data_IF_000972300275
#
_entry.id   IF_000972300275
#
_cell.length_a   1.000
_cell.length_b   1.000
_cell.length_c   1.000
_cell.angle_alpha   90.00
_cell.angle_beta   90.00
_cell.angle_gamma   90.00
#
_symmetry.space_group_name_H-M   'P 1'
#
loop_
_entity.id
_entity.type
_entity.pdbx_description
1 polymer ?
#
# COMPACT_ATOMS: atom_id res chain seq x y z
N UNK A 1 1.65 7.22 -9.24
CA UNK A 1 3.15 8.03 -8.64
C UNK A 1 3.55 7.56 -7.25
N UNK A 2 4.62 7.46 -7.25
CA UNK A 2 5.52 6.64 -5.92
C UNK A 2 5.60 7.58 -4.80
N UNK A 3 5.47 7.00 -3.30
CA UNK A 3 5.12 7.76 -2.24
C UNK A 3 5.95 8.36 -1.67
N UNK A 4 6.81 9.10 -2.38
CA UNK A 4 8.35 9.09 -2.55
C UNK A 4 9.20 9.80 -3.64
N UNK A 5 9.54 11.05 -3.32
CA UNK A 5 10.80 12.03 -4.47
C UNK A 5 11.85 11.85 -3.95
N UNK A 6 12.85 11.84 -5.25
CA UNK A 6 14.34 11.77 -4.77
C UNK A 6 14.86 12.89 -3.66
N UNK A 7 14.02 14.19 -3.93
CA UNK A 7 14.37 15.48 -3.12
C UNK A 7 14.29 14.92 -1.57
N UNK A 8 12.97 14.10 -1.19
CA UNK A 8 12.89 13.54 0.15
C UNK A 8 13.91 12.78 0.83
N UNK A 9 14.53 11.92 -0.31
CA UNK A 9 15.67 10.72 0.11
C UNK A 9 17.05 12.03 0.35
N UNK A 10 17.02 12.89 -0.11
CA UNK A 10 18.37 14.07 -0.05
C UNK A 10 18.35 14.82 1.20
N UNK A 11 17.00 14.74 1.75
CA UNK A 11 16.90 15.67 2.58
C UNK A 11 17.19 14.65 3.96
N UNK A 12 16.81 13.53 4.19
CA UNK A 12 16.51 12.35 4.76
C UNK A 12 18.12 11.77 5.23
N UNK A 13 19.03 12.00 4.02
CA UNK A 13 20.19 11.58 4.10
C UNK A 13 21.38 12.61 3.36
N UNK A 14 22.40 11.72 3.47
CA UNK A 14 23.62 12.67 3.24
C UNK A 14 23.88 12.25 1.39
N UNK A 15 23.24 11.35 0.57
CA UNK A 15 23.25 10.85 -0.65
C UNK A 15 22.39 11.65 -1.88
N UNK A 16 23.64 12.05 -2.48
CA UNK A 16 23.20 12.87 -3.94
C UNK A 16 23.65 12.11 -5.45
N UNK A 17 23.76 12.74 -6.01
CA UNK A 17 23.56 12.34 -7.33
C UNK A 17 24.89 11.94 -7.92
N UNK A 18 25.80 12.02 -6.92
CA UNK A 18 27.29 11.85 -7.12
C UNK A 18 27.27 10.22 -6.57
N UNK A 19 26.74 10.07 -5.46
CA UNK A 19 26.97 8.65 -4.89
C UNK A 19 25.78 7.47 -6.11
N UNK A 20 24.50 8.08 -5.93
CA UNK A 20 23.54 7.23 -6.84
C UNK A 20 23.29 8.10 -7.82
N UNK A 21 22.79 7.41 -8.94
CA UNK A 21 22.14 8.69 -9.95
C UNK A 21 20.45 8.68 -9.56
N UNK A 22 20.12 9.75 -9.70
CA UNK A 22 18.79 9.97 -9.22
C UNK A 22 18.01 8.63 -10.16
N UNK A 23 17.88 8.66 -11.38
CA UNK A 23 17.10 7.34 -12.15
C UNK A 23 17.43 6.34 -11.09
N UNK A 24 18.22 5.77 -11.37
CA UNK A 24 18.29 4.54 -10.02
C UNK A 24 17.43 4.94 -8.36
N UNK A 25 17.98 6.01 -8.00
CA UNK A 25 16.93 6.43 -6.88
C UNK A 25 15.38 6.12 -6.99
N UNK A 26 15.02 6.97 -7.90
CA UNK A 26 13.49 6.80 -8.73
C UNK A 26 13.27 5.64 -8.57
N UNK A 27 13.57 4.12 -9.38
CA UNK A 27 13.72 2.70 -9.60
C UNK A 27 13.81 2.42 -8.29
N UNK A 28 14.40 3.04 -7.24
CA UNK A 28 14.53 1.96 -5.65
C UNK A 28 13.50 2.29 -5.10
N UNK A 29 12.77 3.75 -5.34
CA UNK A 29 11.68 4.59 -4.48
C UNK A 29 10.31 3.68 -5.31
N UNK A 30 10.15 2.76 -6.23
CA UNK A 30 8.97 2.16 -6.65
C UNK A 30 8.95 0.82 -6.06
N UNK A 31 9.83 0.19 -6.20
CA UNK A 31 10.33 -1.04 -5.14
C UNK A 31 10.33 -0.68 -4.04
N UNK A 32 10.63 0.65 -3.60
CA UNK A 32 10.15 0.55 -1.78
C UNK A 32 8.94 0.90 -1.76
N UNK A 33 7.95 1.24 -2.91
CA UNK A 33 6.60 1.26 -2.72
C UNK A 33 6.24 0.25 -2.59
N UNK A 34 5.99 -0.48 -3.51
CA UNK A 34 5.81 -2.01 -3.78
C UNK A 34 5.72 -2.95 -2.63
N UNK A 35 7.06 -2.85 -2.20
CA UNK A 35 7.65 -3.43 -0.54
C UNK A 35 6.51 -3.18 0.45
N UNK A 36 6.79 -1.28 0.64
CA UNK A 36 5.87 -1.35 1.79
C UNK A 36 4.60 -1.66 1.83
N UNK A 37 3.76 -1.31 0.17
CA UNK A 37 2.52 -2.17 0.11
C UNK A 37 2.53 -3.26 0.27
N UNK A 38 3.60 -4.03 0.23
CA UNK A 38 3.21 -5.60 0.55
C UNK A 38 3.44 -6.23 1.99
N UNK A 39 3.86 -4.92 2.94
CA UNK A 39 3.91 -5.33 4.32
C UNK A 39 2.76 -4.50 4.86
N UNK A 40 1.87 -3.64 4.52
CA UNK A 40 0.60 -2.83 5.23
C UNK A 40 -0.28 -3.06 4.49
N UNK A 41 -0.42 -3.70 3.02
CA UNK A 41 -1.90 -4.18 2.53
C UNK A 41 -2.19 -5.36 2.83
N UNK A 42 -3.69 -5.74 2.46
CA UNK A 42 -4.18 -6.71 3.06
C UNK A 42 -4.98 -6.94 1.92
N UNK A 43 -4.21 -8.25 1.15
CA UNK A 43 -5.08 -8.10 -0.12
C UNK A 43 -6.68 -9.11 0.28
N UNK A 44 -7.54 -8.82 -0.48
CA UNK A 44 -9.18 -9.15 -0.91
C UNK A 44 -9.45 -9.93 -1.85
N UNK A 45 -9.92 -11.31 -2.40
CA UNK A 45 -9.77 -11.96 -3.19
C UNK A 45 -10.99 -12.65 -3.24
N UNK A 46 -11.93 -11.64 -4.12
CA UNK A 46 -13.12 -12.15 -5.03
C UNK A 46 -13.98 -12.16 -3.41
N UNK A 47 -14.22 -10.70 -2.94
CA UNK A 47 -15.48 -10.62 -1.52
C UNK A 47 -16.50 -10.76 -2.68
N UNK A 48 -17.71 -11.51 -1.87
CA UNK A 48 -19.30 -11.52 -2.90
C UNK A 48 -19.59 -10.20 -2.05
N UNK A 49 -20.42 -9.16 -2.58
CA UNK A 49 -21.00 -7.98 -2.55
C UNK A 49 -21.87 -8.35 -1.99
N UNK A 50 -22.97 -8.16 -0.75
CA UNK A 50 -23.79 -8.18 0.17
C UNK A 50 -24.13 -7.33 0.72
N UNK A 51 -25.20 -7.15 1.15
CA UNK A 51 -25.30 -6.01 2.22
C UNK A 51 -24.98 -6.43 3.67
N UNK A 52 -24.59 -4.84 4.10
CA UNK A 52 -23.93 -5.02 5.38
C UNK A 52 -24.49 -4.92 6.40
N UNK A 53 -25.20 -3.78 6.43
CA UNK A 53 -26.09 -2.75 7.33
C UNK A 53 -27.35 -2.19 6.71
N UNK A 54 -28.11 -1.57 7.13
CA UNK A 54 -28.76 -0.80 6.46
C UNK A 54 -28.83 0.47 5.87
N UNK A 55 -27.72 0.77 5.89
CA UNK A 55 -26.80 1.94 4.92
C UNK A 55 -26.19 1.13 3.74
N UNK A 56 -25.67 0.59 4.00
CA UNK A 56 -24.52 -0.08 3.14
C UNK A 56 -25.48 -1.69 3.12
N UNK A 57 -26.83 -1.01 1.56
CA UNK A 57 -27.25 -2.55 1.76
C UNK A 57 -26.88 -3.21 0.24
N UNK A 58 -26.05 -2.88 -0.29
CA UNK A 58 -25.80 -3.31 -1.53
C UNK A 58 -26.55 -3.77 -2.87
N UNK A 59 -27.61 -3.38 -2.71
CA UNK A 59 -29.29 -3.81 -3.70
C UNK A 59 -28.16 -3.88 -5.23
N UNK A 60 -28.76 -4.95 -5.68
CA UNK A 60 -28.17 -5.91 -7.15
C UNK A 60 -29.53 -5.78 -7.64
N UNK A 61 -30.30 -4.37 -7.84
CA UNK A 61 -31.86 -4.12 -8.65
C UNK A 61 -31.67 -3.36 -10.05
N UNK A 62 -30.53 -3.60 -10.68
CA UNK A 62 -30.85 -2.74 -12.08
C UNK A 62 -30.34 -1.27 -11.67
N UNK A 63 -30.44 -0.89 -10.76
CA UNK A 63 -30.83 0.38 -10.65
C UNK A 63 -29.41 1.21 -9.65
N UNK A 64 -28.69 0.26 -8.76
CA UNK A 64 -27.97 0.77 -8.10
C UNK A 64 -26.48 0.48 -8.71
N UNK A 65 -25.60 1.60 -8.69
CA UNK A 65 -24.39 2.10 -9.04
C UNK A 65 -22.76 1.97 -8.25
N UNK A 66 -23.45 1.96 -6.83
CA UNK A 66 -22.48 2.12 -5.89
C UNK A 66 -22.25 0.87 -4.40
N UNK A 67 -21.26 0.20 -4.52
CA UNK A 67 -21.34 -0.96 -3.75
C UNK A 67 -20.12 -0.41 -2.51
N UNK A 68 -20.43 -0.81 -1.34
CA UNK A 68 -19.26 -1.17 0.04
C UNK A 68 -18.85 -2.33 -0.11
N UNK A 69 -17.55 -2.43 0.44
CA UNK A 69 -16.66 -4.01 0.93
C UNK A 69 -16.82 -4.31 2.00
N UNK A 70 -17.12 -5.51 2.58
CA UNK A 70 -17.39 -5.94 3.81
C UNK A 70 -16.41 -5.18 4.88
N UNK A 71 -15.38 -4.97 5.01
CA UNK A 71 -13.91 -4.50 5.23
C UNK A 71 -13.40 -3.34 6.06
N UNK A 72 -15.21 -2.37 5.50
CA UNK A 72 -14.93 -0.84 5.92
C UNK A 72 -14.73 -0.55 6.90
N UNK A 73 -14.71 -1.23 8.31
CA UNK A 73 -14.49 -0.56 9.32
C UNK A 73 -13.31 -0.34 9.62
N UNK A 74 -12.98 1.20 9.83
CA UNK A 74 -11.39 1.98 10.61
C UNK A 74 -10.81 0.77 9.67
N UNK A 75 -10.80 1.18 7.94
CA UNK A 75 -9.81 0.88 6.90
C UNK A 75 -9.95 1.49 5.80
N UNK A 76 -8.89 1.79 5.05
CA UNK A 76 -8.94 2.42 3.45
C UNK A 76 -8.57 1.41 2.74
N UNK A 77 -8.81 2.24 1.37
CA UNK A 77 -8.57 0.98 0.08
C UNK A 77 -7.29 1.71 0.18
N UNK A 78 -6.36 0.31 0.08
CA UNK A 78 -4.78 0.27 -0.45
C UNK A 78 -4.61 0.26 -2.06
N UNK A 79 -3.26 0.46 -2.00
CA UNK A 79 -2.69 0.62 -3.68
C UNK A 79 -2.73 -1.09 -4.15
N UNK A 80 -3.19 -1.19 -5.25
CA UNK A 80 -3.12 -2.66 -5.47
C UNK A 80 -1.97 -2.84 -6.49
N UNK A 81 -1.94 -1.82 -7.14
CA UNK A 81 -1.02 -1.75 -8.86
C UNK A 81 0.39 -1.16 -8.45
N UNK A 82 0.87 -0.85 -7.00
CA UNK A 82 1.91 -0.57 -6.10
C UNK A 82 2.50 0.90 -7.02
N UNK A 83 1.53 1.54 -7.97
CA UNK A 83 2.45 2.99 -8.51
C UNK A 83 2.71 3.55 -7.68
N UNK A 84 2.12 4.06 -6.14
CA UNK A 84 1.99 4.69 -4.89
C UNK A 84 1.11 6.05 -5.05
N UNK A 85 -0.04 6.00 -6.20
CA UNK A 85 -1.81 6.57 -5.74
C UNK A 85 -3.12 5.48 -5.52
N UNK A 86 -4.16 5.91 -5.38
CA UNK A 86 -4.88 4.65 -4.77
C UNK A 86 -6.01 5.51 -5.94
N UNK A 87 -6.80 5.11 -6.95
CA UNK A 87 -7.84 5.08 -7.79
C UNK A 87 -8.03 4.03 -8.44
N UNK A 88 -9.30 4.31 -9.45
CA UNK A 88 -9.70 2.93 -9.95
C UNK A 88 -9.35 1.81 -10.44
N UNK A 89 -7.86 2.42 -10.48
CA UNK A 89 -7.01 0.53 -11.17
C UNK A 89 -6.89 -0.09 -9.38
N UNK A 90 -6.83 0.16 -8.41
CA UNK A 90 -6.53 -0.49 -7.31
C UNK A 90 -7.87 -1.16 -7.16
N UNK A 91 -9.07 -1.68 -7.89
CA UNK A 91 -10.14 -2.60 -7.44
C UNK A 91 -10.29 -2.74 -9.06
N UNK A 92 -10.77 -4.03 -8.65
CA UNK A 92 -11.23 -5.45 -9.84
C UNK A 92 -12.40 -6.01 -9.41
N UNK A 93 -13.66 -5.45 -10.23
CA UNK A 93 -14.74 -6.04 -10.00
C UNK A 93 -15.29 -7.01 -11.26
N UNK A 94 -15.91 -8.33 -10.87
CA UNK A 94 -16.01 -9.38 -11.49
C UNK A 94 -18.00 -9.54 -11.63
N UNK A 95 -18.40 -9.70 -12.58
CA UNK A 95 -19.62 -9.89 -12.73
C UNK A 95 -19.54 -11.03 -13.01
N UNK A 96 -20.74 -12.13 -12.11
CA UNK A 96 -20.94 -13.44 -12.33
C UNK A 96 -22.51 -13.60 -12.86
N UNK A 97 -22.80 -13.83 -14.17
CA UNK A 97 -24.27 -14.05 -14.56
C UNK A 97 -24.80 -15.45 -13.87
N UNK A 98 -26.17 -15.74 -14.40
CA UNK A 98 -26.14 -17.28 -13.70
C UNK A 98 -25.75 -18.81 -14.74
N UNK A 99 -25.18 -18.38 -15.51
CA UNK A 99 -24.73 -19.45 -16.47
C UNK A 99 -23.12 -19.53 -16.42
N UNK A 100 -22.51 -18.18 -15.44
CA UNK A 100 -20.97 -18.88 -14.85
C UNK A 100 -20.48 -17.74 -15.85
N UNK A 101 -20.59 -16.92 -16.56
CA UNK A 101 -20.16 -16.40 -17.52
C UNK A 101 -19.92 -14.79 -16.84
N UNK A 102 -18.13 -14.92 -16.81
CA UNK A 102 -17.58 -13.06 -15.84
C UNK A 102 -17.24 -12.59 -16.78
N UNK A 103 -17.80 -11.01 -16.36
CA UNK A 103 -17.75 -9.75 -17.14
C UNK A 103 -17.27 -8.87 -15.96
N UNK A 104 -16.05 -8.00 -16.12
CA UNK A 104 -15.62 -7.15 -15.33
C UNK A 104 -16.28 -5.94 -16.13
N UNK A 105 -16.92 -4.89 -15.13
CA UNK A 105 -17.92 -3.83 -15.22
C UNK A 105 -16.92 -2.77 -15.01
N UNK A 106 -17.07 -1.70 -15.90
CA UNK A 106 -16.42 -0.17 -15.69
C UNK A 106 -16.54 0.37 -14.49
N UNK A 107 -15.44 0.84 -13.46
CA UNK A 107 -15.78 1.24 -12.33
C UNK A 107 -15.44 3.10 -12.67
N UNK A 108 -16.08 3.51 -12.28
CA UNK A 108 -16.41 5.07 -12.22
C UNK A 108 -15.43 6.20 -11.38
N UNK A 109 -15.66 5.64 -10.32
CA UNK A 109 -15.29 6.63 -8.70
C UNK A 109 -15.01 5.39 -7.94
N UNK A 110 -13.86 5.10 -7.27
CA UNK A 110 -13.74 5.10 -5.74
C UNK A 110 -13.18 6.01 -5.17
N UNK A 111 -13.57 5.93 -3.48
CA UNK A 111 -13.63 7.00 -2.48
C UNK A 111 -12.93 5.29 -1.52
N UNK A 112 -11.68 6.05 -1.00
CA UNK A 112 -10.89 5.31 -0.55
C UNK A 112 -11.42 5.57 1.34
N UNK A 113 -11.80 6.71 1.81
CA UNK A 113 -12.39 6.45 3.31
C UNK A 113 -13.35 5.44 3.56
N UNK A 114 -14.98 5.27 2.41
CA UNK A 114 -15.95 4.37 2.91
C UNK A 114 -15.34 2.86 2.22
N UNK A 115 -14.62 2.77 1.63
CA UNK A 115 -14.36 1.34 0.74
C UNK A 115 -15.57 1.37 -0.74
N UNK A 116 -16.01 2.33 -0.81
CA UNK A 116 -17.05 2.53 -1.83
C UNK A 116 -16.37 2.61 -3.18
N UNK A 117 -17.08 1.70 -3.95
CA UNK A 117 -16.80 1.90 -5.51
C UNK A 117 -17.96 2.01 -6.21
N UNK A 118 -17.55 2.96 -7.23
CA UNK A 118 -18.77 3.10 -7.77
C UNK A 118 -18.96 2.87 -9.62
N UNK A 119 -19.49 2.04 -9.83
CA UNK A 119 -19.49 1.53 -11.19
C UNK A 119 -20.48 2.52 -12.43
N UNK A 120 -19.68 2.96 -13.90
CA UNK A 120 -20.48 3.21 -14.83
C UNK A 120 -21.82 2.99 -15.02
N UNK A 121 -21.96 1.88 -15.00
CA UNK A 121 -23.28 1.72 -15.02
C UNK A 121 -23.94 0.53 -14.42
N UNK A 122 -25.31 0.53 -13.68
CA UNK A 122 -26.20 -0.41 -12.78
C UNK A 122 -25.71 -1.75 -13.62
N UNK A 123 -25.37 -3.26 -12.68
CA UNK A 123 -25.48 -4.00 -13.21
C UNK A 123 -26.76 -4.87 -13.00
N UNK A 124 -26.80 -5.41 -13.93
CA UNK A 124 -28.67 -6.18 -14.45
C UNK A 124 -28.97 -7.16 -13.31
N UNK A 125 -30.50 -7.07 -12.89
CA UNK A 125 -30.62 -7.84 -11.80
C UNK A 125 -30.51 -9.57 -11.90
N UNK A 126 -30.87 -10.38 -10.88
CA UNK A 126 -29.91 -11.38 -10.42
C UNK A 126 -28.47 -11.84 -10.93
N UNK A 127 -27.43 -10.90 -11.36
CA UNK A 127 -26.20 -10.99 -11.41
C UNK A 127 -25.53 -11.45 -9.64
N UNK A 128 -24.18 -11.67 -9.53
CA UNK A 128 -23.12 -11.96 -8.87
C UNK A 128 -22.07 -11.06 -8.97
N UNK A 129 -22.05 -10.10 -7.72
CA UNK A 129 -20.85 -9.40 -7.71
C UNK A 129 -19.72 -9.80 -7.02
N UNK A 130 -18.35 -9.90 -7.33
CA UNK A 130 -17.50 -9.78 -6.76
C UNK A 130 -16.18 -9.13 -6.63
N UNK A 131 -15.55 -8.08 -5.82
CA UNK A 131 -15.05 -7.26 -5.59
C UNK A 131 -13.45 -7.99 -5.17
N UNK A 132 -11.99 -7.86 -5.85
CA UNK A 132 -10.81 -7.64 -5.54
C UNK A 132 -10.25 -6.45 -5.53
N UNK A 133 -9.57 -6.15 -4.38
CA UNK A 133 -8.97 -5.08 -3.57
C UNK A 133 -7.60 -5.32 -2.82
N UNK A 134 -7.51 -4.50 -2.37
CA UNK A 134 -6.51 -4.07 -1.32
C UNK A 134 -7.12 -3.15 -0.17
N UNK A 135 -6.60 -3.67 0.86
CA UNK A 135 -6.72 -2.43 1.90
C UNK A 135 -5.79 -2.40 3.19
N UNK A 136 -5.64 -1.12 3.69
CA UNK A 136 -4.75 -0.71 4.69
C UNK A 136 -5.30 0.20 5.79
N UNK A 137 -4.73 0.08 6.90
CA UNK A 137 -5.40 0.74 8.22
C UNK A 137 -4.58 2.07 8.67
N UNK A 138 -3.94 2.93 7.45
CA UNK A 138 -3.74 4.06 7.04
C UNK A 138 -3.96 4.90 5.61
N UNK A 139 -4.47 5.60 5.28
CA UNK A 139 -4.61 6.01 4.19
C UNK A 139 -3.68 6.33 3.15
N UNK A 140 -3.52 5.26 1.96
CA UNK A 140 -2.96 5.27 0.88
C UNK A 140 -2.76 6.99 0.23
N UNK A 141 -4.10 7.35 -0.63
CA UNK A 141 -4.46 7.85 -1.15
C UNK A 141 -4.11 9.67 -0.87
N UNK A 142 -4.48 9.87 0.52
CA UNK A 142 -3.26 11.38 1.27
C UNK A 142 -2.27 10.72 1.79
N UNK A 143 -1.24 10.23 0.85
CA UNK A 143 -0.82 9.69 1.54
C UNK A 143 0.24 9.68 3.06
N UNK A 144 -0.41 9.01 4.00
CA UNK A 144 -0.13 9.00 5.20
C UNK A 144 1.24 9.42 5.59
N UNK A 145 1.95 10.18 6.41
CA UNK A 145 3.73 10.69 6.63
C UNK A 145 4.13 9.88 6.89
N UNK A 146 3.58 8.90 7.53
CA UNK A 146 4.28 7.52 8.10
C UNK A 146 4.46 6.27 6.55
N UNK A 147 3.57 6.10 6.19
CA UNK A 147 4.17 5.05 4.61
C UNK A 147 5.06 5.84 3.67
N UNK A 148 4.69 7.43 3.69
CA UNK A 148 6.00 8.62 3.31
C UNK A 148 7.04 7.80 3.67
N UNK A 149 7.17 8.17 5.46
CA UNK A 149 8.83 8.18 5.98
C UNK A 149 9.30 6.54 5.82
N UNK A 150 8.42 5.50 5.61
CA UNK A 150 8.83 4.54 5.97
C UNK A 150 9.38 4.00 4.54
N UNK A 151 8.96 4.80 3.10
CA UNK A 151 9.33 4.81 2.13
C UNK A 151 10.42 4.66 1.90
N UNK A 152 10.86 6.47 2.04
CA UNK A 152 11.92 7.27 2.39
C UNK A 152 13.15 6.12 3.40
N UNK A 153 12.88 5.38 4.49
CA UNK A 153 13.72 4.49 4.67
C UNK A 153 14.46 3.32 4.47
N UNK A 154 13.46 2.83 3.45
CA UNK A 154 13.34 1.71 2.73
C UNK A 154 14.36 1.99 1.84
N UNK A 155 14.12 2.98 0.91
CA UNK A 155 15.07 3.46 -0.17
C UNK A 155 15.80 3.62 0.09
N UNK A 156 16.93 4.42 1.37
CA UNK A 156 17.59 4.81 1.61
C UNK A 156 18.56 4.02 2.06
N UNK A 157 17.90 2.67 2.75
CA UNK A 157 18.60 1.35 2.66
C UNK A 157 19.21 1.03 1.43
N UNK A 158 18.35 0.76 0.55
CA UNK A 158 18.78 0.54 -0.98
C UNK A 158 19.39 1.29 -1.11
N UNK A 159 19.89 2.57 -1.11
CA UNK A 159 21.42 3.36 -1.59
C UNK A 159 22.01 3.16 -0.79
N UNK A 160 22.12 2.95 -0.03
CA UNK A 160 23.31 2.42 1.28
C UNK A 160 24.15 1.09 0.65
N UNK A 161 23.18 -0.21 0.21
CA UNK A 161 23.29 -1.28 0.16
C UNK A 161 24.38 -0.50 -1.12
N UNK A 162 23.66 -0.43 -2.03
CA UNK A 162 24.43 0.29 -3.14
C UNK A 162 25.35 0.85 -3.45
N UNK A 163 25.92 1.64 -2.48
CA UNK A 163 27.19 2.57 -2.17
C UNK A 163 28.04 1.51 -1.74
N UNK A 164 27.82 0.58 -1.07
CA UNK A 164 28.70 -0.13 0.00
C UNK A 164 28.83 -1.54 -0.86
N UNK A 165 28.05 -1.95 -1.55
CA UNK A 165 28.48 -3.53 -2.20
C UNK A 165 29.44 -3.42 -3.19
N UNK A 166 30.26 -4.56 -2.64
CA UNK A 166 32.15 -4.63 -3.80
C UNK A 166 33.18 -4.02 -2.57
N UNK A 167 32.81 -2.82 -1.84
CA UNK A 167 33.49 -2.19 -1.34
C UNK A 167 34.39 -2.64 0.03
N UNK A 168 35.59 -2.76 0.09
CA UNK A 168 36.00 -3.44 1.63
C UNK A 168 35.69 -2.46 3.15
N UNK A 169 35.34 -3.34 4.02
CA UNK A 169 34.94 -2.67 5.28
C UNK A 169 36.27 -2.01 6.07
N UNK A 170 37.33 -2.29 5.73
CA UNK A 170 38.52 -1.91 6.00
C UNK A 170 40.07 -2.30 5.27
N UNK A 171 40.55 -0.82 5.32
CA UNK A 171 41.99 -1.35 4.06
C UNK A 171 43.04 -0.85 5.00
N UNK A 172 44.06 -1.64 5.06
CA UNK A 172 45.55 -0.97 6.04
C UNK A 172 46.35 -0.86 5.06
N UNK A 173 47.06 0.21 5.17
CA UNK A 173 48.39 0.73 4.61
C UNK A 173 49.70 0.88 5.20
N UNK A 174 50.47 0.05 5.09
CA UNK A 174 51.47 0.07 6.21
C UNK A 174 50.88 -0.06 7.95
N UNK A 175 51.26 0.79 9.16
CA UNK A 175 50.79 1.12 9.85
C UNK A 175 49.43 1.46 10.08
N UNK A 176 49.00 2.13 9.17
CA UNK A 176 47.75 3.03 8.97
C UNK A 176 46.50 2.21 8.73
N UNK A 177 45.36 2.18 9.43
CA UNK A 177 44.33 1.78 8.84
C UNK A 177 42.97 2.42 8.67
N UNK A 178 41.90 2.40 7.56
CA UNK A 178 41.34 3.15 7.67
C UNK A 178 40.22 2.55 7.11
N UNK A 179 39.19 2.65 8.13
CA UNK A 179 38.00 1.92 8.56
C UNK A 179 36.37 2.44 8.08
N UNK A 180 35.70 2.11 7.19
CA UNK A 180 34.55 2.44 6.65
C UNK A 180 33.29 2.06 7.25
N UNK A 181 32.41 3.30 8.06
CA UNK A 181 31.18 2.98 8.66
C UNK A 181 29.94 2.56 7.85
N UNK A 182 29.90 1.03 7.80
CA UNK A 182 29.11 0.35 6.97
C UNK A 182 27.89 -0.10 7.45
N UNK A 183 27.54 0.40 8.53
CA UNK A 183 25.99 0.17 9.05
C UNK A 183 25.07 0.99 8.91
N UNK A 184 25.22 2.16 8.13
CA UNK A 184 24.04 3.15 7.36
C UNK A 184 23.13 2.15 6.85
N UNK A 185 23.28 1.15 6.33
CA UNK A 185 21.96 0.40 5.36
C UNK A 185 21.03 -0.76 6.63
N UNK A 186 21.83 -1.09 7.67
CA UNK A 186 20.85 -1.47 9.25
C UNK A 186 20.27 -0.72 9.66
N UNK A 187 21.07 0.56 9.77
CA UNK A 187 20.23 1.75 10.60
C UNK A 187 18.72 2.41 9.94
N UNK A 188 19.10 2.52 8.94
CA UNK A 188 17.53 3.06 8.10
C UNK A 188 16.39 1.79 7.88
N UNK A 189 17.36 0.46 7.74
CA UNK A 189 16.09 -0.64 7.73
C UNK A 189 15.79 -1.02 9.42
N UNK A 190 16.17 -0.81 10.55
CA UNK A 190 15.39 -0.47 11.48
C UNK A 190 14.46 0.07 11.95
N UNK A 191 14.93 1.68 11.34
CA UNK A 191 13.57 2.76 11.18
C UNK A 191 12.40 2.36 10.08
N UNK A 192 12.82 1.87 9.21
CA UNK A 192 11.84 1.17 8.07
C UNK A 192 11.45 0.34 8.99
N UNK A 193 11.34 -1.13 9.93
CA UNK A 193 10.76 -1.84 10.68
C UNK A 193 9.94 -1.38 11.30
N UNK A 194 10.32 -0.23 12.66
CA UNK A 194 9.86 0.71 13.24
C UNK A 194 8.82 1.03 12.81
N UNK A 195 8.91 1.68 11.19
CA UNK A 195 7.44 2.86 11.17
C UNK A 195 6.56 1.72 10.54
N UNK A 196 6.99 0.35 9.76
CA UNK A 196 5.96 -0.36 9.94
C UNK A 196 5.43 -1.13 10.58
N UNK A 197 5.66 -1.21 11.48
CA UNK A 197 5.64 -1.38 13.32
C UNK A 197 4.32 -0.65 13.58
N UNK A 198 4.77 0.62 13.86
CA UNK A 198 3.84 1.66 14.15
C UNK A 198 2.56 1.81 13.19
N UNK A 199 2.66 1.50 11.73
CA UNK A 199 1.30 1.42 11.18
C UNK A 199 0.77 -0.07 11.35
N UNK A 200 0.78 -1.27 11.43
CA UNK A 200 0.30 -2.04 12.00
C UNK A 200 -0.28 -2.32 13.60
N UNK A 201 0.71 -1.73 14.30
CA UNK A 201 0.11 -1.83 15.60
C UNK A 201 -1.00 -0.72 16.06
N UNK A 202 -1.23 0.32 14.97
CA UNK A 202 -2.74 1.11 14.70
C UNK A 202 -3.69 0.09 14.44
N UNK A 203 -3.08 -1.18 14.05
CA UNK A 203 -4.13 -2.22 13.80
C UNK A 203 -4.63 -3.12 15.24
N UNK A 204 -3.59 -3.29 15.91
CA UNK A 204 -3.89 -3.84 17.03
C UNK A 204 -5.08 -3.54 17.86
N UNK A 205 -5.08 -1.97 18.21
CA UNK A 205 -5.77 -1.51 19.56
C UNK A 205 -7.78 -1.65 18.94
N UNK A 206 -8.20 -1.75 17.74
CA UNK A 206 -9.43 -1.94 17.21
C UNK A 206 -10.08 -3.02 17.99
N UNK A 207 -9.44 -4.03 18.22
CA UNK A 207 -9.67 -5.51 18.94
C UNK A 207 -10.05 -5.73 20.36
N UNK A 208 -10.08 -4.64 21.14
CA UNK A 208 -10.37 -5.04 22.45
C UNK A 208 -11.84 -4.39 22.59
N UNK A 209 -12.29 -4.04 22.16
CA UNK A 209 -13.65 -2.97 21.90
C UNK A 209 -14.99 -3.45 22.08
N UNK A 210 -15.20 -4.58 20.76
CA UNK A 210 -16.49 -5.02 20.91
C UNK A 210 -16.29 -7.08 20.81
N UNK A 211 -16.71 -7.53 21.72
CA UNK A 211 -17.20 -8.80 22.17
C UNK A 211 -18.25 -8.78 23.41
N UNK A 212 -19.46 -8.20 23.55
CA UNK A 212 -20.41 -8.32 24.24
C UNK A 212 -21.74 -7.95 23.74
N UNK A 213 -22.32 -8.83 22.78
CA UNK A 213 -23.44 -8.93 22.45
C UNK A 213 -23.84 -10.56 22.27
N UNK A 214 -23.85 -11.77 23.57
CA UNK A 214 -24.53 -12.47 23.29
C UNK A 214 -26.35 -12.22 23.26
N UNK A 215 -27.18 -12.73 22.82
CA UNK A 215 -28.52 -13.37 22.33
C UNK A 215 -29.41 -13.17 23.70
#
# INVERSE_FOLDING_TARGET
>A
MAYAVVADINLHTNITSLDVANADVTSLIAEATAKVNSDINIKVIRERVKSIDQTRENKINGSNTFYYTQNWRGVYLGDLDDDGDVDISDVIVYQVDSNGTETTPTISAVDDDDLKITLSSAPSSGVRLYITYNYSRVRQGTVDKRVKLATIYLTAAMCYAKINIGKAPSMAFGSSRLTRHMKSYNHYMERYHGEIEKINELGGVVSSGESNYKI
#
